data_IF_663886336919
#
_entry.id   IF_663886336919
#
_cell.length_a   1.000
_cell.length_b   1.000
_cell.length_c   1.000
_cell.angle_alpha   90.00
_cell.angle_beta   90.00
_cell.angle_gamma   90.00
#
_symmetry.space_group_name_H-M   'P 1'
#
loop_
_entity.id
_entity.type
_entity.pdbx_description
1 polymer ?
#
# COMPACT_ATOMS: atom_id res chain seq x y z
N UNK A 1 4.44 4.91 15.85
CA UNK A 1 4.93 3.45 14.74
C UNK A 1 6.03 4.16 13.77
N UNK A 2 7.02 3.35 13.77
CA UNK A 2 8.33 3.88 12.77
C UNK A 2 7.35 3.86 11.01
N UNK A 3 7.74 4.70 10.74
CA UNK A 3 7.76 5.07 8.89
C UNK A 3 8.48 5.98 8.63
N UNK A 4 8.73 5.51 6.50
CA UNK A 4 9.41 6.65 6.51
C UNK A 4 9.12 8.17 5.99
N UNK A 5 9.59 9.31 7.05
CA UNK A 5 9.05 10.50 6.82
C UNK A 5 9.98 11.16 6.13
N UNK A 6 11.07 11.11 4.95
CA UNK A 6 11.63 11.65 4.24
C UNK A 6 11.01 11.99 3.33
N UNK A 7 11.89 13.01 2.75
CA UNK A 7 10.78 13.56 1.30
C UNK A 7 10.17 12.43 0.13
N UNK A 8 9.15 12.79 -0.49
CA UNK A 8 8.32 11.97 -1.23
C UNK A 8 8.98 11.99 -2.60
N UNK A 9 9.16 12.89 -3.10
CA UNK A 9 9.96 13.14 -4.38
C UNK A 9 11.39 12.25 -4.45
N UNK A 10 11.94 12.46 -3.25
CA UNK A 10 12.95 11.45 -3.10
C UNK A 10 13.08 10.28 -3.68
N UNK A 11 12.02 9.54 -3.68
CA UNK A 11 11.56 7.98 -3.41
C UNK A 11 10.82 7.81 -5.21
N UNK A 12 10.04 8.61 -5.34
CA UNK A 12 9.57 8.75 -6.47
C UNK A 12 10.84 8.77 -8.00
N UNK A 13 11.32 9.86 -7.84
CA UNK A 13 12.41 10.30 -9.07
C UNK A 13 13.25 9.19 -9.20
N UNK A 14 13.56 8.54 -7.87
CA UNK A 14 14.56 6.58 -7.84
C UNK A 14 13.76 5.57 -8.63
N UNK A 15 13.06 6.03 -8.34
CA UNK A 15 12.00 4.18 -9.09
C UNK A 15 11.46 4.84 -10.56
N UNK A 16 11.27 6.36 -11.07
CA UNK A 16 10.89 7.08 -12.05
C UNK A 16 9.16 6.96 -12.11
N UNK A 17 8.50 6.54 -10.83
CA UNK A 17 7.36 6.34 -10.74
C UNK A 17 6.43 7.17 -10.00
N UNK A 18 5.61 7.62 -9.72
CA UNK A 18 5.09 8.61 -8.69
C UNK A 18 4.49 7.85 -7.48
N UNK A 19 5.49 7.02 -7.04
CA UNK A 19 4.56 6.29 -5.58
C UNK A 19 3.83 6.55 -4.43
N UNK A 20 4.96 7.94 -4.16
CA UNK A 20 4.55 8.44 -2.83
C UNK A 20 4.01 9.79 -2.76
N UNK A 21 4.62 10.91 -4.13
CA UNK A 21 4.30 12.33 -4.38
C UNK A 21 3.42 12.43 -5.95
N UNK A 22 3.28 14.07 -5.77
CA UNK A 22 2.64 14.46 -6.99
C UNK A 22 3.50 14.07 -8.44
N UNK A 23 2.23 12.95 -9.27
CA UNK A 23 3.26 12.99 -10.69
C UNK A 23 3.75 14.36 -11.17
N UNK A 24 2.70 15.43 -11.13
CA UNK A 24 3.70 16.83 -11.68
C UNK A 24 5.22 17.07 -11.37
N UNK A 25 5.47 16.68 -9.94
CA UNK A 25 6.80 16.89 -9.50
C UNK A 25 7.69 16.08 -10.44
N UNK A 26 7.37 14.49 -10.14
CA UNK A 26 8.35 13.69 -11.31
C UNK A 26 8.85 14.37 -12.86
N UNK A 27 7.36 14.53 -13.41
CA UNK A 27 7.70 15.16 -14.51
C UNK A 27 8.43 16.42 -14.78
N UNK A 28 8.62 17.17 -13.67
CA UNK A 28 9.31 18.53 -13.93
C UNK A 28 10.92 17.81 -13.54
N UNK A 29 11.19 16.88 -12.93
CA UNK A 29 12.64 16.46 -12.87
C UNK A 29 12.84 15.04 -12.89
N UNK A 30 12.82 13.93 -14.36
CA UNK A 30 12.47 12.88 -14.12
C UNK A 30 13.90 12.41 -14.36
N UNK A 31 14.78 12.64 -13.40
CA UNK A 31 16.00 12.20 -12.80
C UNK A 31 16.12 11.78 -11.82
N UNK A 32 17.35 10.90 -11.27
CA UNK A 32 17.39 10.42 -10.18
C UNK A 32 17.99 11.49 -8.73
N UNK A 33 17.42 11.51 -7.62
CA UNK A 33 17.83 11.92 -6.51
C UNK A 33 19.40 12.05 -6.61
N UNK A 34 19.66 13.26 -6.15
CA UNK A 34 21.33 13.63 -5.16
C UNK A 34 21.72 14.53 -6.58
N UNK A 35 23.09 14.61 -6.55
CA UNK A 35 24.28 15.66 -7.19
C UNK A 35 24.40 14.68 -8.73
N UNK A 36 25.17 13.62 -8.40
CA UNK A 36 25.13 12.98 -9.76
C UNK A 36 23.91 11.86 -10.57
N UNK A 37 22.53 12.53 -10.31
CA UNK A 37 21.31 12.51 -10.68
C UNK A 37 21.33 12.10 -12.69
N UNK A 38 22.10 13.76 -12.56
CA UNK A 38 22.54 13.77 -14.39
C UNK A 38 23.07 13.26 -14.90
N UNK A 39 24.04 12.01 -14.59
CA UNK A 39 25.11 11.81 -14.82
C UNK A 39 24.59 10.48 -15.78
N UNK A 40 25.65 9.90 -16.48
CA UNK A 40 24.78 8.71 -17.54
C UNK A 40 25.36 7.41 -16.20
N UNK A 41 24.16 6.94 -16.58
CA UNK A 41 23.89 5.54 -15.04
C UNK A 41 24.86 4.46 -15.89
N UNK A 42 25.29 3.48 -15.08
CA UNK A 42 25.83 2.53 -15.56
C UNK A 42 25.42 1.63 -15.32
N UNK A 43 25.08 0.56 -16.24
CA UNK A 43 23.78 -0.91 -16.05
C UNK A 43 23.97 -1.61 -14.46
N UNK A 44 22.48 -1.43 -14.39
CA UNK A 44 22.27 -1.99 -12.88
C UNK A 44 22.81 -3.48 -13.06
N UNK A 45 23.39 -4.00 -11.75
CA UNK A 45 23.18 -5.29 -11.47
C UNK A 45 21.91 -5.89 -11.29
N UNK A 46 21.78 -7.31 -11.60
CA UNK A 46 21.09 -8.20 -11.42
C UNK A 46 20.47 -8.07 -9.97
N UNK A 47 21.06 -8.07 -8.94
CA UNK A 47 21.10 -7.70 -7.52
C UNK A 47 20.18 -6.34 -7.67
N UNK A 48 20.93 -5.20 -8.21
CA UNK A 48 20.43 -4.26 -7.98
C UNK A 48 19.18 -3.44 -8.45
N UNK A 49 18.36 -4.38 -9.54
CA UNK A 49 16.88 -5.15 -9.73
C UNK A 49 16.18 -5.38 -9.38
N UNK A 50 16.53 -6.35 -8.61
CA UNK A 50 15.79 -7.10 -7.61
C UNK A 50 15.71 -6.09 -6.36
N UNK A 51 16.63 -5.74 -5.54
CA UNK A 51 16.87 -5.12 -4.55
C UNK A 51 15.70 -3.39 -4.92
N UNK A 52 15.62 -2.88 -5.84
CA UNK A 52 15.04 -2.06 -6.69
C UNK A 52 13.21 -2.17 -6.41
N UNK A 53 13.22 -3.70 -7.14
CA UNK A 53 11.81 -4.12 -6.82
C UNK A 53 10.87 -4.48 -5.02
N UNK A 54 12.00 -4.93 -4.27
CA UNK A 54 11.57 -4.91 -2.68
C UNK A 54 11.55 -3.42 -2.49
N UNK A 55 12.36 -2.78 -2.77
CA UNK A 55 12.25 -1.30 -2.13
C UNK A 55 11.00 -0.85 -2.88
N UNK A 56 10.28 -0.82 -4.17
CA UNK A 56 9.25 -0.32 -4.66
C UNK A 56 8.35 -0.64 -3.89
N UNK A 57 8.19 -1.94 -3.86
CA UNK A 57 6.97 -2.71 -2.81
C UNK A 57 6.84 -2.23 -1.57
N UNK A 58 8.11 -2.14 -0.71
CA UNK A 58 8.26 -1.94 0.60
C UNK A 58 7.54 -0.20 0.63
N UNK A 59 7.89 0.58 -0.30
CA UNK A 59 7.09 2.12 -0.49
C UNK A 59 6.46 2.37 -0.64
N UNK A 60 5.85 1.56 -1.87
CA UNK A 60 4.34 1.60 -1.93
C UNK A 60 3.39 1.20 -1.06
N UNK A 61 3.84 0.42 -0.36
CA UNK A 61 2.37 -0.10 1.11
C UNK A 61 2.81 0.47 2.63
N UNK A 62 4.30 1.37 1.92
CA UNK A 62 4.27 2.36 3.90
C UNK A 62 5.43 1.34 4.15
N UNK A 63 5.33 -0.03 4.19
CA UNK A 63 6.46 -0.97 5.21
C UNK A 63 8.00 -0.92 5.58
N UNK A 64 8.10 -1.17 6.70
CA UNK A 64 9.60 -1.09 7.03
C UNK A 64 10.52 -2.52 6.81
N UNK A 65 11.56 -2.82 6.59
CA UNK A 65 12.12 -3.76 6.45
C UNK A 65 11.78 -5.05 7.10
N UNK A 66 12.36 -4.79 8.23
CA UNK A 66 11.65 -6.39 9.44
C UNK A 66 10.27 -6.52 9.54
N UNK A 67 9.28 -5.58 9.09
CA UNK A 67 8.07 -6.18 8.97
C UNK A 67 7.81 -6.54 7.31
N UNK A 68 8.41 -6.26 6.22
CA UNK A 68 8.06 -6.36 4.81
C UNK A 68 8.99 -7.79 4.96
N UNK A 69 9.95 -8.11 5.22
CA UNK A 69 10.60 -9.88 5.46
C UNK A 69 10.06 -10.48 6.40
N UNK A 70 9.38 -10.29 7.37
CA UNK A 70 8.53 -11.34 8.46
C UNK A 70 7.62 -11.50 7.69
N UNK A 71 6.76 -10.74 6.44
CA UNK A 71 5.71 -10.79 5.52
C UNK A 71 6.17 -12.00 5.07
N UNK A 72 7.32 -11.84 4.54
CA UNK A 72 7.89 -12.48 3.19
C UNK A 72 7.97 -14.08 3.87
N UNK A 73 8.87 -13.81 4.87
CA UNK A 73 8.90 -15.39 5.57
C UNK A 73 7.51 -16.33 6.30
N UNK A 74 6.32 -15.64 6.38
CA UNK A 74 5.32 -15.86 6.42
C UNK A 74 4.38 -16.39 4.83
N UNK A 75 4.62 -15.79 3.89
CA UNK A 75 4.52 -16.00 2.50
C UNK A 75 4.63 -17.64 2.14
N UNK A 76 6.68 -17.59 2.53
CA UNK A 76 7.17 -18.46 2.01
C UNK A 76 6.69 -20.24 3.03
N UNK A 77 5.91 -19.90 4.15
CA UNK A 77 5.59 -20.83 4.94
C UNK A 77 4.29 -21.26 4.26
N UNK A 78 3.80 -20.77 3.38
CA UNK A 78 2.23 -20.71 3.46
C UNK A 78 2.38 -21.96 2.02
N UNK A 79 1.44 -22.44 1.99
CA UNK A 79 1.05 -23.23 0.28
C UNK A 79 0.80 -22.33 -0.64
N UNK A 80 1.45 -22.37 -2.05
CA UNK A 80 1.22 -21.58 -3.00
C UNK A 80 2.34 -20.34 -3.49
N UNK A 81 1.97 -19.46 -4.85
CA UNK A 81 2.70 -18.90 -4.92
C UNK A 81 3.49 -18.08 -3.96
N UNK A 82 4.48 -18.15 -3.62
CA UNK A 82 5.17 -16.84 -2.42
C UNK A 82 5.00 -15.34 -2.74
N UNK A 83 5.21 -15.14 -3.99
CA UNK A 83 5.07 -13.63 -4.47
C UNK A 83 3.62 -13.45 -4.36
N UNK A 84 2.91 -14.30 -4.60
CA UNK A 84 1.59 -13.95 -4.51
C UNK A 84 0.48 -13.37 -3.45
N UNK A 85 1.19 -14.44 -2.35
CA UNK A 85 0.43 -14.42 -1.22
C UNK A 85 1.43 -13.38 -0.26
N UNK A 86 2.55 -13.00 -0.71
CA UNK A 86 2.95 -11.89 -0.33
C UNK A 86 1.90 -10.40 -0.25
N UNK A 87 1.41 -10.04 -1.96
CA UNK A 87 1.00 -9.33 -2.12
C UNK A 87 -0.21 -9.49 -1.56
N UNK A 88 -0.51 -10.57 -1.64
CA UNK A 88 -2.32 -10.68 -0.58
C UNK A 88 -2.43 -10.55 0.92
N UNK A 89 -1.40 -10.56 1.38
CA UNK A 89 -0.98 -9.98 2.76
C UNK A 89 -0.76 -8.61 3.02
N UNK A 90 0.05 -8.00 1.74
CA UNK A 90 0.16 -6.34 2.18
C UNK A 90 -1.30 -5.49 1.67
N UNK A 91 -2.51 -6.17 0.66
CA UNK A 91 -3.28 -5.69 0.28
C UNK A 91 -4.20 -6.48 1.21
N UNK A 92 -4.32 -7.00 2.28
CA UNK A 92 -4.83 -7.54 3.59
C UNK A 92 -4.98 -6.63 4.35
N UNK A 93 -4.04 -5.55 4.77
CA UNK A 93 -3.66 -4.64 5.91
C UNK A 93 -4.24 -3.61 5.69
N UNK A 94 -5.29 -3.63 7.03
CA UNK A 94 -6.33 -2.28 7.56
C UNK A 94 -5.79 -1.31 6.64
N UNK A 95 -4.84 -0.69 7.06
CA UNK A 95 -4.21 0.45 6.38
C UNK A 95 -4.03 0.64 4.94
N UNK A 96 -4.08 -0.32 3.89
CA UNK A 96 -4.38 -0.65 3.05
C UNK A 96 -5.81 -0.50 2.21
N UNK A 97 -6.34 -1.53 3.05
CA UNK A 97 -7.63 -1.55 2.87
C UNK A 97 -8.73 -0.25 2.83
N UNK A 98 -8.53 0.54 3.92
CA UNK A 98 -8.91 1.68 4.64
C UNK A 98 -8.88 2.57 3.33
N UNK A 99 -7.47 2.42 2.26
CA UNK A 99 -7.08 3.23 0.95
C UNK A 99 -7.79 3.02 0.18
N UNK A 100 -7.92 1.54 -0.28
CA UNK A 100 -8.61 1.17 -1.43
C UNK A 100 -10.19 1.05 -1.24
N UNK A 101 -10.80 1.49 -0.35
CA UNK A 101 -12.28 2.08 -0.28
C UNK A 101 -12.16 3.54 -0.25
N UNK A 102 -11.44 4.05 -0.39
CA UNK A 102 -11.56 5.23 -0.84
C UNK A 102 -11.47 5.98 0.61
N UNK A 103 -11.43 5.81 1.75
CA UNK A 103 -11.91 6.57 3.23
C UNK A 103 -10.95 7.57 3.08
N UNK A 104 -9.39 7.28 2.33
CA UNK A 104 -8.71 8.01 2.56
C UNK A 104 -7.93 8.38 1.41
N UNK A 105 -7.29 9.81 0.72
CA UNK A 105 -6.97 9.85 -0.50
C UNK A 105 -5.34 9.57 -0.38
N UNK A 106 -4.92 8.66 0.37
CA UNK A 106 -3.26 8.56 -0.01
C UNK A 106 -3.09 7.05 1.46
N UNK A 107 -2.38 6.01 1.11
CA UNK A 107 -2.09 4.64 2.27
C UNK A 107 -1.51 5.98 3.42
N UNK A 108 -0.95 6.90 3.10
CA UNK A 108 -0.70 7.33 4.74
C UNK A 108 -1.69 8.38 4.87
N UNK A 109 -2.53 8.86 4.72
CA UNK A 109 -3.59 9.52 5.41
C UNK A 109 -4.54 8.06 5.79
N UNK A 110 -4.89 7.35 5.28
CA UNK A 110 -5.44 5.81 5.72
C UNK A 110 -4.75 5.53 6.63
N UNK A 111 -2.97 5.92 7.14
CA UNK A 111 -2.30 4.75 8.35
C UNK A 111 -2.62 5.67 9.27
N UNK A 112 -3.25 6.95 9.02
CA UNK A 112 -3.33 8.58 9.99
C UNK A 112 -4.48 7.70 10.53
N UNK A 113 -5.49 7.81 9.54
CA UNK A 113 -6.99 7.52 10.52
C UNK A 113 -6.93 6.35 11.17
N UNK A 114 -6.24 5.51 10.69
CA UNK A 114 -6.52 3.84 11.48
C UNK A 114 -5.85 4.48 12.88
N UNK A 115 -4.58 4.99 13.21
CA UNK A 115 -4.09 5.38 14.44
C UNK A 115 -4.65 6.22 15.86
N UNK A 116 -5.63 6.86 14.53
CA UNK A 116 -6.41 7.91 14.92
C UNK A 116 -7.68 7.64 16.08
N UNK A 117 -7.89 6.19 15.37
CA UNK A 117 -8.79 5.35 15.99
C UNK A 117 -10.34 5.63 15.77
N UNK A 118 -10.18 5.89 14.00
CA UNK A 118 -11.70 6.27 13.53
C UNK A 118 -12.24 5.43 12.56
N UNK A 119 -11.11 4.47 12.28
CA UNK A 119 -11.76 3.24 11.68
C UNK A 119 -12.03 2.06 12.78
N UNK A 120 -13.28 0.91 12.52
CA UNK A 120 -13.99 0.36 12.69
C UNK A 120 -13.76 -0.95 11.75
N UNK A 121 -13.97 -2.41 12.77
CA UNK A 121 -13.81 -3.19 12.11
C UNK A 121 -14.82 -4.30 12.58
N UNK A 122 -16.07 -4.58 11.73
CA UNK A 122 -16.72 -5.21 12.77
C UNK A 122 -17.65 -5.11 13.92
N UNK A 123 -17.49 -3.29 13.75
CA UNK A 123 -18.03 -2.79 14.62
C UNK A 123 -17.49 -1.84 15.90
N UNK A 124 -15.68 -3.04 16.03
CA UNK A 124 -15.19 -2.73 16.85
C UNK A 124 -13.92 -1.70 16.44
N UNK A 125 -13.23 -0.60 17.19
CA UNK A 125 -12.55 0.26 16.83
C UNK A 125 -10.98 -0.23 17.00
N UNK A 126 -10.22 -0.18 15.82
CA UNK A 126 -9.31 -0.81 15.95
C UNK A 126 -7.73 0.26 14.97
N UNK A 127 -7.16 0.39 16.51
CA UNK A 127 -6.51 1.46 15.66
C UNK A 127 -4.76 0.79 15.70
N UNK A 128 -4.74 -0.49 15.15
CA UNK A 128 -3.43 -1.03 14.39
C UNK A 128 -3.30 -1.08 13.25
N UNK A 129 -2.97 -0.40 12.19
CA UNK A 129 -2.93 -0.18 10.52
C UNK A 129 -2.32 -1.80 10.22
N UNK A 130 -1.27 -2.33 10.88
CA UNK A 130 -0.89 -3.70 10.21
C UNK A 130 -1.79 -4.76 10.74
N UNK A 131 -3.06 -4.79 10.92
CA UNK A 131 -3.48 -5.52 11.34
C UNK A 131 -4.49 -6.26 10.30
N UNK A 132 -4.49 -7.63 9.79
CA UNK A 132 -4.60 -8.09 8.55
C UNK A 132 -5.94 -8.60 8.81
N UNK A 133 -7.07 -7.87 7.81
CA UNK A 133 -8.47 -7.78 7.58
C UNK A 133 -8.33 -9.36 6.88
N UNK A 134 -9.52 -10.05 7.44
CA UNK A 134 -9.89 -11.36 6.92
C UNK A 134 -10.70 -11.14 6.26
N UNK A 135 -11.11 -12.11 4.41
CA UNK A 135 -12.52 -12.11 4.36
C UNK A 135 -13.69 -12.61 5.03
N UNK A 136 -14.70 -11.59 4.18
CA UNK A 136 -15.82 -11.38 4.85
C UNK A 136 -16.23 -10.37 5.87
N UNK A 137 -15.03 -9.77 6.53
CA UNK A 137 -15.07 -9.03 7.62
C UNK A 137 -15.35 -7.49 7.09
N UNK A 138 -15.91 -6.19 7.55
CA UNK A 138 -16.55 -5.26 7.53
C UNK A 138 -15.76 -3.94 7.81
N UNK A 139 -14.94 -2.92 7.29
CA UNK A 139 -14.32 -2.03 7.59
C UNK A 139 -15.00 -1.18 7.35
N UNK A 140 -15.34 -0.12 8.40
CA UNK A 140 -16.11 1.47 8.23
C UNK A 140 -15.34 2.68 9.25
N UNK A 141 -16.20 3.34 8.85
CA UNK A 141 -15.72 4.82 9.10
C UNK A 141 -16.18 4.62 10.73
N UNK A 142 -15.53 4.98 11.84
CA UNK A 142 -16.49 5.18 13.44
C UNK A 142 -17.33 6.42 13.25
N UNK A 143 -18.32 6.39 14.11
CA UNK A 143 -19.29 6.96 14.21
C UNK A 143 -19.57 8.89 13.88
N UNK A 144 -18.48 8.69 15.06
CA UNK A 144 -18.09 10.24 15.25
C UNK A 144 -17.29 10.65 14.26
N UNK A 145 -16.83 10.08 13.52
CA UNK A 145 -15.92 10.63 12.46
C UNK A 145 -16.42 10.78 10.91
N UNK A 146 -17.40 9.80 10.87
CA UNK A 146 -18.27 10.46 9.50
C UNK A 146 -18.29 11.45 8.69
N UNK A 147 -18.38 12.86 9.62
CA UNK A 147 -18.31 13.83 9.77
C UNK A 147 -17.31 14.54 9.31
N UNK A 148 -15.76 14.01 9.16
CA UNK A 148 -14.60 14.62 9.41
C UNK A 148 -14.53 15.24 7.31
N UNK A 149 -14.47 16.25 7.44
CA UNK A 149 -14.18 16.82 6.16
C UNK A 149 -13.04 15.77 5.34
N UNK A 150 -12.07 15.77 5.58
CA UNK A 150 -10.74 14.69 5.07
C UNK A 150 -11.52 13.53 4.57
N UNK A 151 -12.16 13.05 5.06
CA UNK A 151 -13.21 11.44 4.82
C UNK A 151 -14.42 11.65 4.08
N UNK A 152 -15.05 12.31 4.24
CA UNK A 152 -15.84 12.93 3.21
C UNK A 152 -15.52 13.17 1.79
N UNK A 153 -14.17 14.48 1.48
CA UNK A 153 -14.06 15.15 0.13
C UNK A 153 -12.90 13.41 -0.39
N UNK A 154 -12.31 12.60 0.32
CA UNK A 154 -11.86 11.51 0.02
C UNK A 154 -12.67 10.42 -0.61
N UNK A 155 -14.06 10.39 -0.47
CA UNK A 155 -15.20 9.37 -0.78
C UNK A 155 -15.98 9.97 -1.71
N UNK A 156 -16.25 11.40 -1.52
CA UNK A 156 -16.79 12.15 -2.90
C UNK A 156 -15.96 11.96 -4.19
N UNK A 157 -14.78 11.67 -4.48
CA UNK A 157 -14.14 11.72 -5.56
C UNK A 157 -13.67 9.95 -5.54
N UNK A 158 -14.24 9.36 -5.24
CA UNK A 158 -13.93 7.77 -5.74
C UNK A 158 -14.89 6.76 -5.93
N UNK A 159 -14.16 5.92 -6.93
CA UNK A 159 -14.74 5.34 -7.68
C UNK A 159 -14.48 4.09 -6.83
N UNK A 160 -15.29 3.50 -6.14
CA UNK A 160 -16.10 2.34 -5.76
C UNK A 160 -16.33 0.82 -6.35
N UNK A 161 -16.26 0.86 -7.50
CA UNK A 161 -15.90 -0.04 -8.49
C UNK A 161 -15.04 -0.49 -8.55
N UNK A 162 -14.02 0.35 -8.61
CA UNK A 162 -12.79 -0.20 -9.31
C UNK A 162 -11.85 -1.19 -8.50
N UNK A 163 -12.42 -2.17 -7.56
CA UNK A 163 -11.94 -2.91 -6.52
C UNK A 163 -12.81 -4.12 -6.82
N UNK A 164 -12.73 -5.17 -7.46
CA UNK A 164 -13.65 -6.63 -7.52
C UNK A 164 -13.90 -7.17 -5.66
N UNK A 165 -12.31 -7.33 -5.21
CA UNK A 165 -12.18 -7.85 -4.05
C UNK A 165 -12.52 -7.34 -3.01
N UNK A 166 -13.60 -5.93 -2.74
CA UNK A 166 -14.44 -4.83 -1.90
C UNK A 166 -15.63 -4.72 -2.18
N UNK A 167 -16.73 -4.49 -1.43
CA UNK A 167 -17.92 -4.35 -1.82
C UNK A 167 -18.13 -2.58 -0.92
N UNK A 168 -18.87 -1.78 -1.12
CA UNK A 168 -18.67 -0.71 -0.64
C UNK A 168 -20.66 -0.29 -0.27
N UNK A 169 -20.93 0.15 0.92
CA UNK A 169 -21.91 0.42 0.95
C UNK A 169 -21.91 1.75 1.76
N UNK A 170 -22.67 2.81 0.85
CA UNK A 170 -22.58 4.13 1.14
C UNK A 170 -23.29 4.79 2.27
N UNK A 171 -24.35 3.85 2.47
CA UNK A 171 -25.23 4.42 3.20
C UNK A 171 -24.71 4.10 5.05
N UNK A 172 -24.01 2.83 5.04
CA UNK A 172 -23.11 2.94 6.24
C UNK A 172 -21.74 3.47 6.28
N UNK A 173 -21.01 3.90 5.27
CA UNK A 173 -19.85 4.49 5.07
C UNK A 173 -18.90 3.59 5.86
N UNK A 174 -18.90 2.34 5.05
CA UNK A 174 -18.29 1.65 5.33
C UNK A 174 -17.95 -0.33 4.18
N UNK A 175 -17.00 -0.69 4.10
CA UNK A 175 -16.63 -1.58 2.67
C UNK A 175 -16.56 -3.31 3.74
N UNK A 176 -17.12 -4.51 2.45
CA UNK A 176 -16.89 -5.43 3.30
C UNK A 176 -15.85 -5.90 2.25
N UNK A 177 -14.61 -6.63 2.85
CA UNK A 177 -13.75 -7.52 2.11
C UNK A 177 -14.15 -8.75 1.44
N UNK A 178 -14.50 -8.52 0.55
CA UNK A 178 -14.56 -10.51 0.31
C UNK A 178 -14.11 -11.47 -0.13
N UNK A 179 -13.16 -11.18 -0.61
CA UNK A 179 -11.78 -12.37 -0.63
C UNK A 179 -10.63 -11.65 -0.85
N UNK A 180 -9.51 -12.39 -0.69
CA UNK A 180 -7.94 -12.00 -0.90
C UNK A 180 -8.15 -12.03 -2.54
N UNK A 181 -7.24 -10.95 -3.20
CA UNK A 181 -7.47 -10.13 -4.36
C UNK A 181 -6.66 -11.14 -5.32
N UNK A 182 -6.96 -11.51 -6.74
CA UNK A 182 -5.93 -12.04 -7.19
C UNK A 182 -4.87 -11.55 -8.05
N UNK A 183 -3.80 -11.62 -8.42
CA UNK A 183 -2.76 -11.26 -8.90
C UNK A 183 -2.83 -10.17 -9.90
N UNK A 184 -4.01 -10.33 -10.93
CA UNK A 184 -4.60 -9.56 -11.67
C UNK A 184 -5.52 -8.48 -11.28
N UNK A 185 -6.02 -8.46 -10.44
CA UNK A 185 -6.66 -7.37 -9.62
C UNK A 185 -6.12 -6.56 -8.78
N UNK A 186 -4.84 -6.61 -8.78
CA UNK A 186 -3.84 -5.23 -7.91
C UNK A 186 -2.85 -4.80 -9.19
N UNK A 187 -3.69 -3.40 -8.66
CA UNK A 187 -2.95 -2.30 -9.94
C UNK A 187 -1.41 -1.94 -10.03
N UNK A 188 -0.86 -2.64 -8.64
CA UNK A 188 0.19 -1.68 -8.19
C UNK A 188 1.64 -2.82 -9.28
N UNK A 189 2.22 -2.47 -10.41
CA UNK A 189 3.00 -2.85 -11.38
C UNK A 189 4.58 -3.67 -10.30
N UNK A 190 4.36 -4.57 -9.78
CA UNK A 190 5.49 -4.84 -8.88
C UNK A 190 5.75 -6.24 -9.29
N UNK A 191 7.49 -6.73 -9.97
CA UNK A 191 7.43 -7.87 -10.13
C UNK A 191 7.89 -8.79 -8.87
N UNK A 192 6.77 -9.38 -8.07
CA UNK A 192 6.96 -9.99 -7.02
C UNK A 192 7.90 -11.45 -7.24
N UNK A 193 8.36 -11.97 -8.87
CA UNK A 193 9.37 -13.02 -8.60
C UNK A 193 10.62 -12.51 -8.14
N UNK A 194 10.89 -11.30 -8.91
CA UNK A 194 12.66 -10.85 -8.43
C UNK A 194 12.70 -10.66 -7.05
N UNK A 195 11.21 -9.95 -5.57
CA UNK A 195 11.51 -10.15 -4.89
C UNK A 195 11.50 -11.48 -3.90
N UNK A 196 11.04 -12.64 -4.58
CA UNK A 196 11.57 -13.97 -4.16
C UNK A 196 12.60 -14.16 -4.27
N UNK A 197 13.33 -13.77 -5.84
CA UNK A 197 14.83 -14.30 -5.78
C UNK A 197 15.82 -13.57 -4.90
N UNK A 198 15.56 -12.46 -4.14
CA UNK A 198 15.91 -11.59 -3.73
C UNK A 198 16.38 -12.43 -2.32
N UNK A 199 15.23 -12.99 -1.92
CA UNK A 199 14.98 -13.28 -0.70
C UNK A 199 15.68 -15.05 -0.27
N UNK A 200 15.52 -15.40 -1.68
CA UNK A 200 15.91 -17.02 -1.70
C UNK A 200 17.40 -17.08 -2.04
N UNK A 201 18.50 -16.09 -2.10
CA UNK A 201 19.79 -16.11 -2.06
C UNK A 201 19.92 -15.85 -0.93
#
# INVERSE_FOLDING_TARGET
MARYTGPKSRIDRRFGEAILGNPKVQAKRNFPPGQHGNNRRRKTSEYGIMLAEKQKAKYTYGVLENQFRNMFEKAARTSGITGEILLQNLESRLDNIVYRLGIAPTRRAARQLVNHKHIVVDGKVVGIPSYSVKPGQIVGVRERSKSLEVVQNALAGFNHSKYPWIEWDESQKAGKYLHKPNRADIPETIKEQLIVELYSK
#
